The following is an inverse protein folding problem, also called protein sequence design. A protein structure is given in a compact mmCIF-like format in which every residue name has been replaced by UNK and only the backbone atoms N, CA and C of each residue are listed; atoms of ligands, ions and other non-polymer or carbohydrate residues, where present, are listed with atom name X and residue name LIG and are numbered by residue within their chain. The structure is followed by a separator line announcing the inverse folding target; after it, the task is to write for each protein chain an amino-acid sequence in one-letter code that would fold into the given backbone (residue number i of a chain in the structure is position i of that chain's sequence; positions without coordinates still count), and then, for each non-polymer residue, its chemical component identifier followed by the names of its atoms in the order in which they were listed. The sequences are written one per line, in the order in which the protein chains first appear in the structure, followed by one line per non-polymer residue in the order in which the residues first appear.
data_IF_469315261582
#
_entry.id   IF_469315261582
#
_cell.length_a   1.000
_cell.length_b   1.000
_cell.length_c   1.000
_cell.angle_alpha   90.00
_cell.angle_beta   90.00
_cell.angle_gamma   90.00
#
_symmetry.space_group_name_H-M   'P 1'
#
loop_
_entity.id
_entity.type
_entity.pdbx_description
1 polymer ?
#
# COMPACT_ATOMS: atom_id res chain seq x y z
N UNK A 1 -17.46 -56.93 28.93
CA UNK A 1 -16.66 -57.69 28.18
C UNK A 1 -17.23 -57.32 26.77
N UNK A 2 -16.09 -56.49 26.07
CA UNK A 2 -14.65 -56.28 25.97
C UNK A 2 -13.75 -54.77 25.84
N UNK A 3 -13.11 -54.93 26.81
CA UNK A 3 -11.91 -53.45 27.15
C UNK A 3 -11.20 -54.01 25.29
N UNK A 4 -10.40 -52.56 25.07
CA UNK A 4 -9.72 -52.75 24.48
C UNK A 4 -9.78 -51.57 23.39
N UNK A 5 -9.05 -49.99 23.77
CA UNK A 5 -8.28 -49.46 22.87
C UNK A 5 -8.09 -48.22 23.66
N UNK A 6 -7.49 -48.52 25.06
CA UNK A 6 -6.67 -47.15 25.66
C UNK A 6 -5.38 -46.53 24.21
N UNK A 7 -5.40 -45.55 23.80
CA UNK A 7 -3.65 -45.04 23.36
C UNK A 7 -4.54 -43.74 22.71
N UNK A 8 -4.30 -42.46 22.51
CA UNK A 8 -4.43 -41.68 22.40
C UNK A 8 -3.86 -40.11 23.43
N UNK A 9 -3.15 -41.02 24.39
CA UNK A 9 -2.41 -39.45 24.82
C UNK A 9 -2.86 -38.33 24.60
N UNK A 10 -3.10 -38.39 26.47
CA UNK A 10 -3.27 -36.85 26.86
C UNK A 10 -1.53 -35.51 26.04
N UNK A 11 -1.78 -34.75 25.60
CA UNK A 11 -1.11 -33.49 26.13
C UNK A 11 -1.64 -32.61 26.53
N UNK A 12 -2.01 -32.47 28.22
CA UNK A 12 -2.06 -31.72 29.03
C UNK A 12 -0.52 -30.90 28.73
N UNK A 13 -1.07 -29.35 29.02
CA UNK A 13 -0.22 -27.89 29.53
C UNK A 13 1.25 -28.18 30.10
N UNK A 14 2.11 -27.73 29.66
CA UNK A 14 3.34 -27.33 30.54
C UNK A 14 3.93 -26.10 29.23
N UNK A 15 4.14 -24.86 30.92
CA UNK A 15 4.64 -23.26 30.26
C UNK A 15 6.04 -23.57 29.22
N UNK A 16 6.63 -22.65 28.55
CA UNK A 16 7.37 -22.03 28.41
C UNK A 16 7.20 -21.06 27.44
N UNK A 17 6.67 -19.32 27.72
CA UNK A 17 7.26 -18.78 28.57
C UNK A 17 9.23 -18.80 27.90
N UNK A 18 8.56 -19.14 26.50
CA UNK A 18 9.88 -18.03 25.55
C UNK A 18 9.50 -16.82 25.38
N UNK A 19 9.72 -15.78 26.25
CA UNK A 19 10.92 -15.05 26.18
C UNK A 19 11.66 -15.03 25.26
N UNK A 20 10.78 -14.18 23.83
CA UNK A 20 11.64 -14.24 22.67
C UNK A 20 12.67 -13.21 23.54
N UNK A 21 14.25 -13.43 23.32
CA UNK A 21 15.27 -13.24 23.70
C UNK A 21 15.00 -11.82 22.95
N UNK A 22 15.27 -10.77 23.48
CA UNK A 22 16.02 -9.70 22.72
C UNK A 22 17.31 -10.45 21.82
N UNK A 23 17.16 -10.42 20.48
CA UNK A 23 18.01 -9.97 19.43
C UNK A 23 17.73 -10.28 18.59
N UNK A 24 18.16 -9.06 18.05
CA UNK A 24 17.56 -8.97 16.44
C UNK A 24 16.28 -8.73 15.91
N UNK A 25 15.53 -7.92 16.45
CA UNK A 25 14.95 -6.62 15.48
C UNK A 25 15.50 -6.31 14.98
N UNK A 26 15.50 -6.58 13.43
CA UNK A 26 16.03 -6.06 12.57
C UNK A 26 16.89 -4.60 12.51
N UNK A 27 17.75 -4.05 12.91
CA UNK A 27 18.13 -2.99 13.36
C UNK A 27 18.98 -2.66 11.58
N UNK A 28 17.65 -1.96 10.59
CA UNK A 28 18.70 -1.43 9.19
C UNK A 28 19.69 -0.51 9.94
N UNK A 29 20.66 -0.68 10.16
CA UNK A 29 21.67 0.28 9.69
C UNK A 29 21.56 0.68 8.79
N UNK A 30 21.03 1.79 8.67
CA UNK A 30 21.19 2.54 7.08
C UNK A 30 22.68 2.79 6.72
N UNK A 31 23.37 1.86 6.14
CA UNK A 31 24.54 1.87 5.31
C UNK A 31 24.39 2.82 4.02
N UNK A 32 25.04 3.54 4.03
CA UNK A 32 25.47 4.24 2.82
C UNK A 32 26.46 4.00 2.44
N UNK A 33 25.92 3.47 0.81
CA UNK A 33 26.70 2.72 0.05
C UNK A 33 26.95 3.45 -0.81
N UNK A 34 27.98 4.64 -1.48
CA UNK A 34 28.02 5.78 -2.56
C UNK A 34 28.06 5.64 -3.85
N UNK A 35 27.06 4.40 -4.31
CA UNK A 35 27.47 3.67 -5.51
C UNK A 35 25.94 4.56 -6.22
N UNK A 36 26.26 4.57 -7.84
CA UNK A 36 24.85 5.45 -8.76
C UNK A 36 24.15 3.60 -8.98
N UNK A 37 22.57 3.75 -8.33
CA UNK A 37 21.99 2.56 -8.69
C UNK A 37 21.91 2.43 -10.70
N UNK A 38 22.76 1.50 -10.80
CA UNK A 38 22.72 1.35 -12.64
C UNK A 38 21.53 0.38 -12.35
N UNK A 39 19.94 0.63 -12.73
CA UNK A 39 19.06 -0.22 -12.82
C UNK A 39 18.92 -0.54 -14.30
N UNK A 40 19.35 -2.00 -14.74
CA UNK A 40 19.20 -2.73 -15.70
C UNK A 40 18.10 -3.13 -15.76
N UNK A 41 16.85 -2.86 -17.09
CA UNK A 41 16.06 -3.65 -17.45
C UNK A 41 15.52 -5.47 -17.04
N UNK A 42 17.35 -5.95 -16.77
CA UNK A 42 17.33 -7.21 -16.56
C UNK A 42 16.97 -8.05 -14.74
N UNK A 43 16.44 -6.26 -13.94
CA UNK A 43 16.10 -6.60 -12.71
C UNK A 43 14.97 -5.84 -12.47
N UNK A 44 14.13 -6.81 -11.62
CA UNK A 44 13.03 -6.11 -11.74
C UNK A 44 13.18 -4.44 -10.85
N UNK A 45 11.30 -4.48 -10.69
CA UNK A 45 11.35 -2.72 -9.61
C UNK A 45 12.11 -2.94 -8.69
N UNK A 46 12.99 -1.26 -8.53
CA UNK A 46 13.30 -1.03 -7.47
C UNK A 46 12.47 -0.88 -6.55
N UNK A 47 12.11 -0.56 -5.06
CA UNK A 47 11.29 -0.14 -3.76
C UNK A 47 11.31 1.74 -4.28
N UNK A 48 9.90 2.15 -3.78
CA UNK A 48 9.59 3.74 -4.02
C UNK A 48 10.44 4.37 -2.91
N UNK A 49 10.60 5.75 -3.07
CA UNK A 49 10.71 6.60 -2.10
C UNK A 49 10.16 6.24 -1.20
N UNK A 50 10.85 6.42 0.49
CA UNK A 50 9.94 6.05 1.76
C UNK A 50 10.82 6.91 2.43
N UNK A 51 9.58 7.82 3.30
CA UNK A 51 9.97 8.98 4.05
C UNK A 51 9.15 9.14 5.34
N UNK A 52 9.89 8.74 6.42
CA UNK A 52 8.95 8.65 7.77
C UNK A 52 9.82 9.67 8.73
N UNK A 53 8.89 10.24 9.46
CA UNK A 53 9.12 11.61 10.05
C UNK A 53 8.41 11.53 11.52
N UNK A 54 8.76 12.64 11.94
CA UNK A 54 8.85 13.15 13.69
C UNK A 54 8.13 11.44 14.89
N UNK A 55 7.30 11.35 15.39
CA UNK A 55 7.56 10.50 16.48
C UNK A 55 7.65 9.25 16.10
N UNK A 56 8.17 8.29 15.00
CA UNK A 56 8.41 7.15 14.74
C UNK A 56 10.10 7.43 14.45
N UNK A 57 10.75 8.35 14.29
CA UNK A 57 12.21 8.69 14.35
C UNK A 57 12.74 8.93 16.14
N UNK A 58 13.43 8.63 16.23
CA UNK A 58 14.37 8.47 17.38
C UNK A 58 16.02 8.83 17.31
N UNK A 59 16.48 9.68 17.94
CA UNK A 59 18.05 9.70 18.02
C UNK A 59 18.67 8.36 18.59
N UNK A 60 19.67 8.01 17.70
CA UNK A 60 20.81 7.05 18.26
C UNK A 60 21.56 7.74 19.06
N UNK A 61 21.93 7.98 20.24
CA UNK A 61 22.91 8.82 21.11
C UNK A 61 24.28 7.87 20.58
N UNK A 62 24.30 6.61 20.61
CA UNK A 62 25.57 5.87 20.68
C UNK A 62 25.58 6.25 18.94
N UNK A 63 25.20 6.31 18.22
CA UNK A 63 26.19 6.54 17.04
C UNK A 63 25.79 7.71 15.82
N UNK A 64 25.14 8.63 16.96
CA UNK A 64 24.88 9.78 16.10
C UNK A 64 23.79 10.40 15.41
N UNK A 65 23.41 9.02 15.06
CA UNK A 65 22.32 9.14 13.68
C UNK A 65 20.56 9.19 14.09
N UNK A 66 19.69 8.53 13.06
CA UNK A 66 18.47 9.01 13.53
C UNK A 66 18.39 7.55 13.24
N UNK A 67 17.30 6.78 14.32
CA UNK A 67 16.57 5.35 13.58
C UNK A 67 15.18 5.37 14.23
N UNK A 68 14.73 4.01 13.87
CA UNK A 68 13.02 4.16 13.72
C UNK A 68 12.57 3.91 15.53
N UNK A 69 12.01 4.24 15.81
CA UNK A 69 11.36 4.16 17.63
C UNK A 69 10.99 2.57 17.50
N UNK A 70 11.39 1.95 18.85
CA UNK A 70 10.56 0.22 18.98
C UNK A 70 9.71 -0.12 18.80
N UNK A 71 9.49 -1.30 18.01
CA UNK A 71 8.20 -1.75 17.46
C UNK A 71 7.75 -1.42 16.08
N UNK A 72 8.83 -0.26 15.12
CA UNK A 72 8.56 -0.21 13.82
C UNK A 72 9.98 -0.84 13.44
N UNK A 73 9.41 -1.03 12.16
CA UNK A 73 10.32 -2.05 10.90
C UNK A 73 10.49 -0.73 9.14
N UNK A 74 11.47 -1.00 9.14
CA UNK A 74 11.47 -1.01 7.41
C UNK A 74 11.63 -2.10 6.60
N UNK A 75 10.96 -2.48 5.92
CA UNK A 75 11.46 -3.57 4.87
C UNK A 75 11.19 -3.06 2.96
N UNK A 76 12.51 -2.92 2.40
CA UNK A 76 12.43 -3.03 1.48
C UNK A 76 12.82 -3.83 0.49
N UNK A 77 11.99 -3.81 -0.35
CA UNK A 77 12.42 -5.34 -1.45
C UNK A 77 12.49 -5.16 -2.62
N UNK A 78 13.17 -5.14 -3.60
CA UNK A 78 13.21 -5.29 -4.87
C UNK A 78 12.05 -6.08 -5.81
N UNK A 79 11.68 -5.98 -6.98
CA UNK A 79 10.70 -6.55 -7.63
C UNK A 79 11.88 -8.30 -8.04
N UNK A 80 10.78 -9.19 -8.70
CA UNK A 80 11.84 -9.73 -9.70
C UNK A 80 11.74 -9.86 -10.93
N UNK A 81 12.94 -10.65 -11.32
CA UNK A 81 12.66 -10.45 -12.83
C UNK A 81 12.46 -11.33 -13.70
N UNK A 82 12.00 -11.04 -14.78
CA UNK A 82 11.61 -12.40 -15.62
C UNK A 82 12.00 -13.62 -15.63
N UNK A 83 13.10 -14.11 -14.86
CA UNK A 83 14.07 -14.94 -14.49
C UNK A 83 13.51 -15.75 -13.04
N UNK A 84 12.60 -14.64 -12.20
CA UNK A 84 12.40 -15.28 -10.73
C UNK A 84 13.65 -15.11 -10.13
N UNK A 85 14.46 -14.26 -10.36
CA UNK A 85 15.40 -13.53 -9.61
C UNK A 85 15.58 -12.23 -9.32
N UNK A 86 15.41 -11.77 -7.78
CA UNK A 86 15.12 -10.82 -7.12
C UNK A 86 16.32 -10.03 -7.22
N UNK A 87 15.92 -8.50 -7.72
CA UNK A 87 17.22 -7.98 -7.87
C UNK A 87 18.03 -7.15 -5.94
N UNK A 88 19.12 -6.70 -6.50
CA UNK A 88 19.83 -6.42 -5.14
C UNK A 88 19.11 -4.76 -4.72
N UNK A 89 18.39 -4.67 -4.10
CA UNK A 89 17.93 -3.51 -3.66
C UNK A 89 19.49 -2.19 -3.61
N UNK A 90 19.08 -1.80 -4.56
CA UNK A 90 20.53 -0.71 -5.04
C UNK A 90 20.29 1.02 -4.61
N UNK A 91 18.55 0.94 -4.77
CA UNK A 91 17.72 2.35 -4.23
C UNK A 91 18.25 2.41 -2.46
N UNK A 92 18.85 3.37 -2.27
CA UNK A 92 18.80 4.00 -1.01
C UNK A 92 17.77 4.35 -0.53
N UNK A 93 16.58 4.07 0.40
CA UNK A 93 16.04 5.20 1.13
C UNK A 93 16.69 6.69 1.36
N UNK A 94 16.49 7.22 0.27
CA UNK A 94 16.79 8.89 0.45
C UNK A 94 16.62 9.11 1.90
N UNK A 95 17.02 9.26 2.02
CA UNK A 95 17.55 10.03 4.08
C UNK A 95 16.47 10.96 4.01
N UNK A 96 14.76 10.54 4.92
CA UNK A 96 13.89 11.89 5.44
C UNK A 96 13.33 10.54 6.72
N UNK A 97 14.19 10.30 7.37
CA UNK A 97 14.14 10.27 9.14
C UNK A 97 14.46 11.52 9.21
N UNK A 98 13.43 12.73 9.26
CA UNK A 98 12.76 14.04 9.17
C UNK A 98 12.90 13.76 11.02
N UNK A 99 12.85 15.08 11.38
CA UNK A 99 12.19 15.68 12.51
C UNK A 99 10.89 16.03 12.25
N UNK A 100 9.68 15.77 13.39
CA UNK A 100 8.36 16.28 13.09
C UNK A 100 8.36 17.53 12.65
N UNK A 101 7.71 17.34 11.08
CA UNK A 101 7.35 18.45 10.33
C UNK A 101 5.81 18.80 10.68
N UNK A 102 5.28 19.89 11.18
CA UNK A 102 4.04 20.45 11.24
C UNK A 102 3.33 20.26 9.80
N UNK A 103 2.42 19.46 9.36
CA UNK A 103 1.19 19.51 8.79
C UNK A 103 0.17 20.16 8.61
N UNK A 104 -0.36 20.97 8.03
CA UNK A 104 -1.54 22.09 8.22
C UNK A 104 -2.88 21.14 8.24
N UNK A 105 -2.82 20.30 7.92
CA UNK A 105 -4.11 19.17 7.10
C UNK A 105 -3.99 18.35 7.79
N UNK A 106 -3.42 18.14 8.80
CA UNK A 106 -3.28 17.20 10.33
C UNK A 106 -4.23 18.16 11.42
N UNK A 107 -3.46 19.41 11.09
CA UNK A 107 -4.21 20.66 11.85
C UNK A 107 -5.74 20.49 11.76
N UNK A 108 -5.93 20.53 10.48
CA UNK A 108 -7.53 20.74 9.84
C UNK A 108 -8.57 19.80 10.27
N UNK A 109 -7.74 18.44 10.22
CA UNK A 109 -8.37 17.07 10.51
C UNK A 109 -9.07 17.35 12.25
N UNK A 110 -7.86 17.79 12.96
CA UNK A 110 -7.61 17.99 14.36
C UNK A 110 -8.71 18.51 14.59
N UNK A 111 -9.67 19.92 14.25
CA UNK A 111 -10.32 20.02 14.53
C UNK A 111 -11.79 19.81 13.96
N UNK A 112 -12.18 18.93 13.27
CA UNK A 112 -13.65 17.79 12.74
C UNK A 112 -13.91 17.19 13.87
N UNK A 113 -15.34 17.17 13.66
CA UNK A 113 -16.19 16.82 14.95
C UNK A 113 -16.75 14.98 14.47
N UNK A 114 -15.65 14.35 13.35
CA UNK A 114 -16.02 13.52 12.81
C UNK A 114 -14.66 12.18 13.04
N UNK A 115 -15.33 11.15 13.17
CA UNK A 115 -14.82 9.96 13.07
C UNK A 115 -15.06 8.63 11.86
N UNK A 116 -13.66 8.28 11.35
CA UNK A 116 -13.68 7.19 10.33
C UNK A 116 -13.71 5.65 10.58
N UNK A 117 -14.66 5.31 10.32
CA UNK A 117 -14.22 3.35 10.42
C UNK A 117 -14.11 2.86 9.48
N UNK A 118 -12.99 2.23 8.68
CA UNK A 118 -12.28 1.82 7.83
C UNK A 118 -12.02 0.18 8.13
N UNK A 119 -13.09 -0.98 8.22
CA UNK A 119 -13.11 -2.11 8.37
C UNK A 119 -13.10 -2.61 9.66
N UNK A 120 -13.01 -2.28 10.44
CA UNK A 120 -13.44 -2.22 12.13
C UNK A 120 -14.70 -2.70 12.31
N UNK A 121 -14.76 -3.88 13.08
CA UNK A 121 -15.84 -4.27 13.50
C UNK A 121 -16.47 -3.09 15.39
N UNK A 122 -17.83 -3.06 15.34
CA UNK A 122 -17.87 -2.29 16.39
C UNK A 122 -16.79 -2.35 18.06
N UNK A 123 -17.37 -3.67 18.11
CA UNK A 123 -16.18 -3.95 19.27
C UNK A 123 -14.57 -3.46 19.23
N UNK A 124 -14.53 -3.46 18.10
CA UNK A 124 -12.37 -3.09 17.90
C UNK A 124 -12.95 -1.46 17.95
N UNK A 125 -13.95 -1.27 17.54
CA UNK A 125 -13.93 0.85 17.79
C UNK A 125 -13.91 0.88 19.13
N UNK A 126 -12.81 1.93 19.80
CA UNK A 126 -12.31 1.87 21.08
C UNK A 126 -13.44 3.66 21.23
N UNK A 127 -14.51 3.17 21.89
CA UNK A 127 -15.30 4.37 22.59
C UNK A 127 -14.74 5.95 22.77
N UNK A 128 -13.83 5.69 23.21
CA UNK A 128 -12.85 6.36 24.00
C UNK A 128 -12.58 7.62 23.37
N UNK A 129 -11.96 7.50 21.97
CA UNK A 129 -11.76 8.03 21.08
C UNK A 129 -12.75 8.69 19.87
N UNK A 130 -14.20 8.26 20.01
CA UNK A 130 -14.85 8.43 19.73
C UNK A 130 -16.51 9.21 20.14
N UNK A 131 -15.76 9.62 21.39
CA UNK A 131 -16.87 10.34 22.26
C UNK A 131 -17.22 11.87 21.63
N UNK A 132 -18.64 12.24 21.30
CA UNK A 132 -18.98 12.91 20.50
C UNK A 132 -19.03 13.38 19.11
N UNK A 133 -18.25 12.46 18.90
CA UNK A 133 -17.76 12.58 17.13
C UNK A 133 -19.12 12.24 16.53
N UNK A 134 -19.36 12.15 15.20
CA UNK A 134 -20.13 11.96 14.38
C UNK A 134 -19.21 10.73 13.47
N UNK A 135 -19.90 9.78 12.88
CA UNK A 135 -19.43 8.63 11.79
C UNK A 135 -19.45 9.37 10.24
N UNK A 136 -18.51 9.45 10.10
CA UNK A 136 -18.65 10.06 8.60
C UNK A 136 -18.58 8.21 7.41
N UNK A 137 -20.03 8.75 6.75
CA UNK A 137 -19.63 7.93 5.65
C UNK A 137 -18.59 7.49 4.97
N UNK A 138 -18.01 6.19 4.60
CA UNK A 138 -16.99 6.10 3.69
C UNK A 138 -17.46 6.25 2.48
N UNK A 139 -16.95 7.04 1.33
CA UNK A 139 -17.05 6.78 0.26
C UNK A 139 -16.98 5.32 -0.67
N UNK A 140 -17.27 5.17 -1.83
CA UNK A 140 -17.08 3.56 -2.45
C UNK A 140 -15.62 4.00 -2.76
N UNK A 141 -14.38 3.23 -2.55
CA UNK A 141 -13.06 3.81 -3.06
C UNK A 141 -12.32 2.23 -4.06
N UNK A 142 -13.53 1.55 -4.19
CA UNK A 142 -13.06 0.42 -4.75
C UNK A 142 -13.08 1.10 -6.18
N UNK A 143 -12.43 1.22 -7.18
CA UNK A 143 -11.61 1.63 -8.33
C UNK A 143 -11.60 3.28 -8.46
N UNK A 144 -11.38 3.73 -7.07
CA UNK A 144 -11.06 5.14 -7.65
C UNK A 144 -9.78 5.55 -7.90
N UNK A 145 -9.31 6.80 -8.75
CA UNK A 145 -8.00 7.46 -9.04
C UNK A 145 -7.44 7.73 -7.62
N UNK A 146 -7.85 8.25 -6.67
CA UNK A 146 -7.30 9.11 -5.74
C UNK A 146 -8.40 8.26 -4.65
N UNK A 147 -8.20 8.49 -3.14
CA UNK A 147 -8.77 8.09 -2.15
C UNK A 147 -8.06 9.40 -1.06
N UNK A 148 -9.32 10.09 -0.61
CA UNK A 148 -8.42 10.92 0.37
C UNK A 148 -9.32 10.66 1.85
N UNK A 149 -9.05 10.32 3.11
CA UNK A 149 -9.63 10.13 4.07
C UNK A 149 -8.93 11.39 4.98
N UNK A 150 -9.77 12.10 5.45
CA UNK A 150 -9.63 13.00 6.26
C UNK A 150 -10.90 13.01 7.63
N UNK A 151 -10.57 13.07 9.22
CA UNK A 151 -11.23 12.93 10.06
C UNK A 151 -10.74 13.34 11.33
N UNK A 152 -10.96 13.39 12.44
CA UNK A 152 -10.30 13.85 13.40
C UNK A 152 -9.94 12.22 13.75
N UNK A 153 -10.68 11.17 13.92
CA UNK A 153 -10.24 10.03 14.46
C UNK A 153 -10.47 8.83 13.37
N UNK A 154 -9.17 8.17 12.87
CA UNK A 154 -9.72 7.38 12.23
C UNK A 154 -9.06 6.05 11.94
N UNK A 155 -10.02 5.08 12.21
CA UNK A 155 -9.87 3.73 12.54
C UNK A 155 -9.68 2.72 11.46
N UNK A 156 -8.51 1.77 11.49
CA UNK A 156 -8.11 1.17 10.04
C UNK A 156 -8.08 -0.64 10.52
N UNK A 157 -9.03 -1.41 10.43
CA UNK A 157 -9.04 -3.37 10.47
C UNK A 157 -8.55 -3.89 9.43
N UNK A 158 -8.30 -5.07 9.69
CA UNK A 158 -7.63 -5.72 8.95
C UNK A 158 -7.05 -5.52 7.51
N UNK A 159 -7.28 -6.43 6.28
CA UNK A 159 -6.94 -6.33 5.08
C UNK A 159 -7.69 -5.11 4.02
N UNK A 160 -6.82 -3.99 3.62
CA UNK A 160 -7.50 -2.87 3.03
C UNK A 160 -6.06 -2.98 2.03
N UNK A 161 -7.04 -3.58 0.64
CA UNK A 161 -6.13 -3.42 -0.76
C UNK A 161 -6.95 -2.10 -1.78
N UNK A 162 -5.63 -1.34 -1.60
CA UNK A 162 -5.83 0.05 -2.19
C UNK A 162 -4.81 -0.30 -3.84
N UNK A 163 -5.86 0.14 -4.97
CA UNK A 163 -5.29 -0.14 -6.18
C UNK A 163 -5.45 1.86 -6.45
N UNK A 164 -5.01 2.45 -6.32
CA UNK A 164 -5.45 3.84 -6.13
C UNK A 164 -3.90 4.49 -6.59
N UNK A 165 -3.97 5.65 -7.54
CA UNK A 165 -2.82 6.72 -7.97
C UNK A 165 -2.49 7.07 -6.71
N UNK A 166 -3.37 7.58 -5.58
CA UNK A 166 -3.21 8.63 -4.45
C UNK A 166 -3.73 8.19 -3.51
N UNK A 167 -3.49 7.56 -2.36
CA UNK A 167 -3.82 7.27 -1.23
C UNK A 167 -3.37 8.42 0.08
N UNK A 168 -4.46 9.17 0.32
CA UNK A 168 -3.89 9.72 1.33
C UNK A 168 -4.93 9.66 2.84
N UNK A 169 -4.10 9.42 3.73
CA UNK A 169 -4.75 9.26 4.91
C UNK A 169 -4.34 10.45 6.05
N UNK A 170 -5.20 11.33 6.48
CA UNK A 170 -5.08 12.18 7.34
C UNK A 170 -5.94 12.54 8.88
N UNK A 171 -5.11 12.73 9.85
CA UNK A 171 -6.09 12.36 11.46
C UNK A 171 -5.84 12.80 12.63
N UNK A 172 -5.75 13.61 13.30
CA UNK A 172 -5.72 13.98 14.85
C UNK A 172 -5.28 12.19 15.37
N UNK A 173 -6.31 11.63 15.22
CA UNK A 173 -5.69 10.16 15.89
C UNK A 173 -6.01 8.80 14.60
N UNK A 174 -4.72 8.66 14.74
CA UNK A 174 -5.11 7.24 13.37
C UNK A 174 -4.98 5.87 14.56
N UNK A 175 -5.82 4.91 14.44
CA UNK A 175 -5.72 4.07 15.64
C UNK A 175 -5.24 2.89 13.95
N UNK A 176 -4.48 2.23 14.01
CA UNK A 176 -4.58 0.63 13.21
C UNK A 176 -4.73 -0.33 14.02
N UNK A 177 -5.98 -1.50 13.81
CA UNK A 177 -5.88 -2.49 15.12
C UNK A 177 -5.74 -3.97 13.82
N UNK A 178 -4.54 -4.52 13.88
CA UNK A 178 -4.01 -5.54 12.75
C UNK A 178 -4.31 -5.37 11.35
N UNK A 179 -3.64 -4.16 10.90
CA UNK A 179 -4.08 -3.80 9.27
C UNK A 179 -2.90 -4.19 8.60
N UNK A 180 -3.21 -4.20 7.43
CA UNK A 180 -2.65 -4.69 6.14
C UNK A 180 -2.70 -3.91 4.86
N UNK A 181 -2.61 -2.84 4.74
CA UNK A 181 -2.93 -1.56 3.89
C UNK A 181 -1.56 -1.53 3.26
N UNK A 182 -1.73 -2.17 1.98
CA UNK A 182 -0.90 -1.86 0.72
C UNK A 182 -1.62 -1.38 -0.48
N UNK A 183 -1.36 -0.15 -0.95
CA UNK A 183 -1.44 0.31 -2.08
C UNK A 183 -0.04 -0.17 -3.27
N UNK A 184 -0.93 -0.65 -4.57
CA UNK A 184 -0.86 -1.02 -5.74
C UNK A 184 -0.55 -0.98 -7.00
N UNK A 185 -0.04 0.03 -7.38
CA UNK A 185 -0.06 0.71 -8.53
C UNK A 185 1.24 1.13 -9.38
N UNK A 186 1.14 1.39 -10.31
CA UNK A 186 2.18 1.69 -11.17
C UNK A 186 2.79 2.71 -10.89
N UNK A 187 2.05 4.02 -10.55
CA UNK A 187 2.76 5.54 -10.35
C UNK A 187 1.50 6.06 -8.42
N UNK A 188 2.45 6.91 -8.58
CA UNK A 188 2.09 7.53 -7.33
C UNK A 188 2.33 7.30 -5.91
N UNK A 189 1.39 7.04 -5.02
CA UNK A 189 1.93 6.80 -3.61
C UNK A 189 1.00 6.68 -2.05
N UNK A 190 1.22 6.45 -1.28
CA UNK A 190 0.32 6.25 0.00
C UNK A 190 1.00 7.41 1.59
N UNK A 191 0.00 8.50 1.31
CA UNK A 191 0.86 9.63 2.33
C UNK A 191 -0.52 9.67 4.02
N UNK A 192 0.20 8.95 4.86
CA UNK A 192 -0.21 8.93 5.93
C UNK A 192 0.59 10.14 6.66
N UNK A 193 -0.41 11.04 6.93
CA UNK A 193 -0.08 12.09 8.68
C UNK A 193 -0.88 12.04 9.88
N UNK A 194 -0.70 12.18 10.79
CA UNK A 194 -1.42 11.72 12.02
C UNK A 194 -0.60 12.63 13.45
N UNK A 195 -1.04 13.59 13.59
CA UNK A 195 -0.93 13.79 15.41
C UNK A 195 -0.10 12.23 16.29
N UNK A 196 -1.43 11.52 16.58
CA UNK A 196 -1.08 10.44 17.26
C UNK A 196 -1.54 9.40 16.40
N UNK A 197 -0.81 8.16 16.71
CA UNK A 197 -0.99 7.09 16.02
C UNK A 197 -1.25 5.75 17.05
N UNK A 198 -1.94 5.37 17.26
CA UNK A 198 -2.43 3.92 18.03
C UNK A 198 -2.24 2.63 17.43
N UNK A 199 -1.35 1.82 17.75
CA UNK A 199 -1.30 0.70 17.35
C UNK A 199 -1.61 -0.46 18.07
N UNK A 200 -2.81 -1.34 17.64
CA UNK A 200 -2.93 -2.56 18.09
C UNK A 200 -2.79 -3.70 16.96
N UNK A 201 -1.87 -4.73 17.68
CA UNK A 201 -1.70 -5.94 17.38
C UNK A 201 -0.70 -5.71 15.95
N UNK A 202 -0.48 -6.79 15.19
CA UNK A 202 0.92 -6.35 14.09
C UNK A 202 0.10 -5.70 12.44
N UNK A 203 0.72 -4.19 12.64
CA UNK A 203 0.22 -3.58 11.45
C UNK A 203 1.22 -3.78 10.24
N UNK A 204 0.98 -3.58 9.46
CA UNK A 204 1.72 -3.33 7.97
C UNK A 204 1.17 -2.06 6.59
N UNK A 205 1.70 -1.34 6.80
CA UNK A 205 1.41 -0.12 5.62
C UNK A 205 2.49 -0.51 4.54
N UNK A 206 1.97 -0.52 3.37
CA UNK A 206 3.19 -0.20 2.28
C UNK A 206 2.52 0.08 0.97
N UNK A 207 3.51 0.08 0.16
CA UNK A 207 3.55 -0.10 -1.61
C UNK A 207 4.10 -1.02 -2.27
N UNK A 208 3.44 -0.62 -3.46
CA UNK A 208 4.03 -2.20 -4.25
C UNK A 208 3.68 -1.89 -5.59
N UNK A 209 4.95 -1.74 -6.72
CA UNK A 209 4.63 -1.57 -7.92
C UNK A 209 3.49 -2.62 -8.40
N UNK A 210 3.27 -2.83 -9.59
CA UNK A 210 2.59 -3.61 -10.74
C UNK A 210 3.32 -4.62 -11.81
N UNK A 211 2.69 -5.58 -11.71
CA UNK A 211 3.70 -6.25 -12.60
C UNK A 211 3.52 -5.74 -14.10
N UNK A 212 4.67 -6.21 -14.54
CA UNK A 212 4.56 -5.81 -15.75
C UNK A 212 5.28 -6.26 -17.09
N UNK A 213 5.26 -6.66 -18.22
CA UNK A 213 6.03 -7.29 -18.99
C UNK A 213 6.86 -6.31 -19.87
N UNK A 214 6.64 -5.12 -19.73
CA UNK A 214 6.93 -4.39 -21.07
C UNK A 214 8.82 -3.33 -20.09
N UNK A 215 8.12 -2.95 -19.53
CA UNK A 215 8.65 -2.27 -18.19
C UNK A 215 8.81 -2.11 -16.80
N UNK A 216 10.27 -2.07 -16.75
CA UNK A 216 10.33 -2.49 -14.73
C UNK A 216 9.81 -1.35 -14.24
N UNK A 217 8.90 -1.89 -13.08
CA UNK A 217 8.14 -1.06 -12.52
C UNK A 217 8.88 -0.35 -11.21
N UNK A 218 9.05 0.81 -10.64
CA UNK A 218 9.58 1.65 -9.37
C UNK A 218 8.46 1.07 -8.43
N UNK A 219 8.62 0.55 -7.02
CA UNK A 219 7.56 1.01 -6.10
C UNK A 219 7.22 2.12 -6.25
N UNK A 220 5.60 2.62 -5.82
CA UNK A 220 4.92 4.04 -5.34
C UNK A 220 5.89 4.43 -4.35
N UNK A 221 5.53 5.63 -4.03
CA UNK A 221 6.04 6.62 -2.92
C UNK A 221 5.82 6.53 -1.56
N UNK A 222 6.08 6.34 -0.21
CA UNK A 222 5.43 6.05 1.03
C UNK A 222 5.91 6.99 2.19
N UNK A 223 5.13 7.79 2.25
CA UNK A 223 5.13 9.17 3.40
C UNK A 223 4.21 8.78 4.71
N UNK A 224 5.12 8.56 5.69
CA UNK A 224 4.36 8.49 7.06
C UNK A 224 5.03 9.44 7.50
N UNK A 225 4.01 10.41 8.32
CA UNK A 225 3.91 11.56 9.49
C UNK A 225 3.38 11.41 10.46
N UNK A 226 4.44 11.17 11.93
CA UNK A 226 3.40 10.98 13.31
C UNK A 226 3.81 12.11 13.87
N UNK A 227 3.43 13.09 14.16
CA UNK A 227 3.61 14.47 15.11
C UNK A 227 3.90 14.62 15.87
N UNK A 228 3.65 13.93 16.94
CA UNK A 228 3.16 13.92 18.24
C UNK A 228 3.29 12.62 18.59
N UNK A 229 3.00 11.74 19.08
CA UNK A 229 3.05 10.16 19.53
C UNK A 229 2.99 9.29 18.83
N UNK A 230 3.78 8.15 19.16
CA UNK A 230 2.91 6.63 18.78
C UNK A 230 2.99 5.71 20.10
N UNK A 231 1.55 5.15 20.31
CA UNK A 231 1.45 4.45 21.45
C UNK A 231 0.53 3.28 21.40
N UNK A 232 -0.21 2.34 21.85
CA UNK A 232 -0.49 1.39 22.43
C UNK A 232 0.85 -0.16 22.33
N UNK A 233 0.09 -1.37 22.14
CA UNK A 233 1.20 -2.25 22.52
C UNK A 233 1.04 -3.32 21.46
N UNK A 234 0.90 -2.66 20.17
CA UNK A 234 1.16 -3.18 18.48
C UNK A 234 2.43 -2.94 17.98
N UNK A 235 2.87 -3.48 16.88
CA UNK A 235 3.78 -2.84 16.15
C UNK A 235 3.51 -2.34 14.91
N UNK A 236 4.56 -1.84 13.91
CA UNK A 236 4.46 -1.84 12.63
C UNK A 236 5.42 -1.58 11.56
N UNK A 237 5.13 -2.17 10.45
CA UNK A 237 6.09 -2.87 9.05
C UNK A 237 5.66 -1.87 7.96
N UNK A 238 6.72 -0.76 7.77
CA UNK A 238 6.99 0.02 6.59
C UNK A 238 7.16 -0.71 5.44
N UNK A 239 6.75 -1.13 4.41
CA UNK A 239 7.05 -2.04 3.36
C UNK A 239 7.13 -1.00 1.56
N UNK A 240 8.00 -0.85 1.06
CA UNK A 240 8.04 -0.95 -0.10
C UNK A 240 8.57 -1.25 -0.85
N UNK A 241 8.12 -1.49 -2.20
CA UNK A 241 7.86 -3.20 -2.70
C UNK A 241 8.13 -2.46 -4.82
N UNK A 242 9.12 -2.82 -5.24
CA UNK A 242 9.29 -2.93 -6.70
C UNK A 242 8.27 -3.93 -7.66
N UNK A 243 8.18 -3.37 -8.60
CA UNK A 243 6.58 -4.44 -9.79
C UNK A 243 7.78 -5.30 -10.08
N UNK A 244 7.27 -6.82 -10.43
CA UNK A 244 8.05 -7.68 -11.10
C UNK A 244 7.82 -7.56 -12.43
N UNK A 245 9.00 -8.05 -13.08
CA UNK A 245 9.11 -8.59 -14.61
C UNK A 245 8.25 -9.98 -14.98
N UNK A 246 7.25 -9.65 -15.69
CA UNK A 246 5.94 -11.10 -15.87
C UNK A 246 6.55 -11.59 -17.06
N UNK A 247 6.33 -12.98 -17.76
CA UNK A 247 6.32 -12.80 -19.38
C UNK A 247 4.88 -12.13 -19.86
N UNK A 248 4.86 -11.51 -20.69
CA UNK A 248 3.60 -10.98 -21.34
C UNK A 248 2.93 -12.75 -21.80
N UNK A 249 1.27 -11.90 -21.26
CA UNK A 249 0.36 -12.85 -20.88
C UNK A 249 -0.02 -12.88 -22.49
N UNK A 250 -0.09 -13.72 -23.09
CA UNK A 250 -0.51 -14.13 -24.81
C UNK A 250 -2.20 -13.72 -24.47
N UNK A 251 -2.84 -13.03 -23.78
CA UNK A 251 -4.37 -13.05 -23.44
C UNK A 251 -4.60 -11.23 -24.07
N UNK A 252 -3.83 -10.28 -24.17
CA UNK A 252 -4.03 -9.41 -24.93
C UNK A 252 -3.49 -9.16 -26.20
N UNK A 253 -3.25 -10.21 -26.81
CA UNK A 253 -2.74 -10.80 -28.58
C UNK A 253 -3.88 -10.98 -29.20
N UNK A 254 -4.93 -11.41 -28.99
CA UNK A 254 -6.18 -12.12 -29.40
C UNK A 254 -7.15 -10.65 -29.79
N UNK A 255 -7.51 -9.96 -29.64
CA UNK A 255 -7.95 -8.43 -29.54
C UNK A 255 -7.37 -7.45 -30.58
N UNK A 256 -6.41 -7.52 -31.00
CA UNK A 256 -5.65 -6.87 -32.14
C UNK A 256 -5.09 -7.69 -33.29
N UNK A 257 -6.42 -8.39 -33.89
CA UNK A 257 -6.19 -8.80 -34.84
C UNK A 257 -6.20 -7.81 -36.01
N UNK A 258 -5.06 -7.56 -36.41
CA UNK A 258 -5.19 -6.43 -37.76
C UNK A 258 -5.86 -6.20 -38.45
N UNK A 259 -7.16 -5.05 -38.26
CA UNK A 259 -8.13 -4.67 -39.31
C UNK A 259 -7.10 -3.61 -39.89
N UNK A 260 -6.49 -4.45 -40.94
CA UNK A 260 -5.55 -3.21 -41.77
C UNK A 260 -6.17 -1.67 -42.13
N UNK A 261 -6.08 -0.53 -41.83
CA UNK A 261 -6.32 0.97 -42.09
C UNK A 261 -8.03 0.34 -43.58
N UNK A 262 -6.66 -0.02 -44.35
CA UNK A 262 -7.93 -0.60 -46.00
C UNK A 262 -9.08 -0.92 -45.56
N UNK A 263 -9.27 -2.07 -45.03
CA UNK A 263 -10.52 -2.65 -44.02
C UNK A 263 -11.18 -2.00 -43.70
N UNK A 264 -11.22 -1.01 -42.50
CA UNK A 264 -11.59 -0.27 -41.97
C UNK A 264 -12.24 0.93 -43.27
N UNK A 265 -11.67 1.59 -43.90
CA UNK A 265 -11.84 2.34 -44.76
C UNK A 265 -12.93 1.62 -45.81
N UNK A 266 -12.66 0.48 -46.39
CA UNK A 266 -13.65 -0.18 -47.40
C UNK A 266 -15.12 -0.72 -46.54
N UNK A 267 -14.73 -0.81 -45.23
CA UNK A 267 -16.35 -0.94 -44.66
C UNK A 267 -17.07 0.70 -44.40
N UNK A 268 -16.57 1.83 -44.19
CA UNK A 268 -17.01 2.96 -44.12
C UNK A 268 -17.85 3.27 -45.92
N UNK A 269 -16.65 2.92 -46.93
CA UNK A 269 -17.57 3.17 -48.26
C UNK A 269 -18.42 2.43 -48.66
N UNK A 270 -18.37 1.08 -48.44
CA UNK A 270 -19.88 0.31 -48.47
C UNK A 270 -20.73 0.69 -47.45
N UNK A 271 -20.26 1.24 -46.65
CA UNK A 271 -21.55 1.57 -45.88
C UNK A 271 -22.46 2.78 -45.93
N UNK A 272 -21.54 4.42 -46.63
CA UNK A 272 -21.90 5.21 -47.39
C UNK A 272 -22.42 4.97 -48.48
N UNK A 273 -22.58 4.22 -49.22
CA UNK A 273 -22.80 3.78 -50.74
C UNK A 273 -24.08 3.39 -50.35
N UNK A 274 -24.48 2.47 -49.44
CA UNK A 274 -25.57 1.36 -49.13
C UNK A 274 -26.51 2.78 -48.75
N UNK A 275 -26.36 3.41 -47.83
CA UNK A 275 -27.58 4.87 -47.35
C UNK A 275 -27.29 5.57 -48.53
N UNK A 276 -26.45 5.98 -49.49
CA UNK A 276 -26.89 6.62 -50.63
C UNK A 276 -27.97 6.35 -51.94
N UNK A 277 -27.87 4.84 -51.76
CA UNK A 277 -29.02 3.57 -52.83
C UNK A 277 -30.26 3.69 -51.96
N UNK A 278 -30.53 3.96 -50.91
CA UNK A 278 -31.67 3.61 -50.17
C UNK A 278 -31.76 5.48 -50.28
N UNK A 279 -31.45 6.54 -50.19
CA UNK A 279 -32.51 7.42 -50.45
C UNK A 279 -32.57 8.05 -51.94
N UNK A 280 -32.00 7.16 -52.53
CA UNK A 280 -32.38 7.60 -54.03
C UNK A 280 -33.93 6.87 -53.91
N UNK A 281 -34.07 5.27 -53.85
CA UNK A 281 -34.98 4.80 -53.94
C UNK A 281 -36.03 5.27 -53.52
N UNK A 282 -35.52 5.92 -52.51
CA UNK A 282 -37.04 6.91 -51.91
C UNK A 282 -37.91 8.31 -52.10
N UNK A 283 -36.75 8.71 -53.57
CA UNK A 283 -37.12 9.50 -53.81
C UNK A 283 -37.78 9.35 -55.19
N UNK A 284 -37.54 8.22 -55.69
CA UNK A 284 -38.47 7.65 -57.25
C UNK A 284 -39.48 7.17 -56.41
N UNK A 285 -40.13 6.89 -55.17
CA UNK A 285 -41.03 6.57 -55.18
C UNK A 285 -42.11 7.53 -54.24
N UNK A 286 -41.97 8.40 -54.94
CA UNK A 286 -42.80 10.10 -54.36
C UNK A 286 -43.36 10.88 -55.99
#
# INVERSE_FOLDING_TARGET
MNISKLLATAVLLSLAACAVKDDKASKVALHANDGTPTGSASTGGQPGKVTIMGALVVADAEKGTKTLKSGISLNLQAGKSATGTVAEVTSKPEDSLAESQTDTSVDSAAVESTYLNVGCSDDQIDKTYTNGLEAKTLPDFKNTTSVALSAKVVFICGNVGLQTISAAIKADTLVLNAVNLVNKVQVGGLDIAANNMVLKGQNRLGTMGVDSAEAVVEGPRLIVNVIKEVSGEGSLMLTSQGGNVIAATAESATDSTEQSTAEKLQTIHDKNESVQVKKQNLAVNR
#
